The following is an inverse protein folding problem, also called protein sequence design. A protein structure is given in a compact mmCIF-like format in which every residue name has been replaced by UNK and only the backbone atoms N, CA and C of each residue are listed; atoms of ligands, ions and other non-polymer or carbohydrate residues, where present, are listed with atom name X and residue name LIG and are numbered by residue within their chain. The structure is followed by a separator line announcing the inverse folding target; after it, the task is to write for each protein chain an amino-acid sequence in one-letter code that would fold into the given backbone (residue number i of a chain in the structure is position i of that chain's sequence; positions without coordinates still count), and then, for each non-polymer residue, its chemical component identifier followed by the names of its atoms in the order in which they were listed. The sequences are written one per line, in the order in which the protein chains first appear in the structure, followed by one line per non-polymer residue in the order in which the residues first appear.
data_IF_447448512629
#
_entry.id   IF_447448512629
#
_cell.length_a   1.000
_cell.length_b   1.000
_cell.length_c   1.000
_cell.angle_alpha   90.00
_cell.angle_beta   90.00
_cell.angle_gamma   90.00
#
_symmetry.space_group_name_H-M   'P 1'
#
loop_
_entity.id
_entity.type
_entity.pdbx_description
1 polymer ?
#
# COMPACT_ATOMS: atom_id res chain seq x y z
N UNK A 1 -29.46 -3.52 -0.27
CA UNK A 1 -28.53 -4.05 -0.85
C UNK A 1 -26.98 -3.38 -0.81
N UNK A 2 -26.31 -2.74 0.31
CA UNK A 2 -25.27 -2.58 1.01
C UNK A 2 -23.98 -3.51 0.26
N UNK A 3 -23.93 -2.59 -1.16
CA UNK A 3 -22.34 -2.88 -1.60
C UNK A 3 -21.61 -1.87 -0.68
N UNK A 4 -20.86 -2.72 0.41
CA UNK A 4 -19.89 -2.38 0.84
C UNK A 4 -18.43 -2.78 -0.11
N UNK A 5 -18.01 -1.68 -0.86
CA UNK A 5 -16.95 -1.93 -1.36
C UNK A 5 -15.52 -2.78 -0.71
N UNK A 6 -15.18 -4.21 -0.97
CA UNK A 6 -14.53 -5.01 -0.63
C UNK A 6 -13.13 -4.04 -1.17
N UNK A 7 -12.86 -3.06 -0.46
CA UNK A 7 -11.71 -2.27 -0.23
C UNK A 7 -10.68 -3.64 0.36
N UNK A 8 -9.77 -4.04 -0.43
CA UNK A 8 -9.04 -5.25 0.05
C UNK A 8 -8.87 -5.29 1.43
N UNK A 9 -9.06 -6.43 2.12
CA UNK A 9 -8.48 -6.84 3.24
C UNK A 9 -7.23 -7.59 3.42
N UNK A 10 -6.08 -6.05 3.44
CA UNK A 10 -4.73 -6.82 3.31
C UNK A 10 -4.44 -7.11 4.66
N UNK A 11 -3.91 -8.22 5.30
CA UNK A 11 -3.34 -8.49 6.15
C UNK A 11 -2.46 -8.38 6.90
N UNK A 12 -2.59 -8.33 8.21
CA UNK A 12 -1.38 -7.39 9.15
C UNK A 12 0.43 -8.08 8.72
N UNK A 13 0.23 -9.05 8.26
CA UNK A 13 1.96 -9.74 7.89
C UNK A 13 1.87 -8.95 6.27
N UNK A 14 0.76 -8.92 5.16
CA UNK A 14 1.20 -8.26 4.08
C UNK A 14 1.55 -6.76 4.19
N UNK A 15 0.76 -6.31 4.95
CA UNK A 15 0.89 -4.99 5.49
C UNK A 15 2.23 -4.33 5.92
N UNK A 16 3.06 -5.74 7.08
CA UNK A 16 3.64 -5.42 7.43
C UNK A 16 5.34 -5.83 6.65
N UNK A 17 5.39 -6.51 5.42
CA UNK A 17 6.10 -6.80 4.28
C UNK A 17 6.32 -5.20 3.37
N UNK A 18 5.07 -5.30 2.74
CA UNK A 18 4.91 -3.75 1.82
C UNK A 18 5.42 -2.65 2.79
N UNK A 19 5.20 -2.58 4.16
CA UNK A 19 5.37 -1.19 4.61
C UNK A 19 7.26 -1.24 4.91
N UNK A 20 7.70 -2.80 5.21
CA UNK A 20 9.21 -2.86 5.49
C UNK A 20 9.95 -2.63 3.68
N UNK A 21 9.60 -2.99 2.68
CA UNK A 21 9.97 -3.16 1.52
C UNK A 21 9.89 -1.11 1.09
N UNK A 22 8.42 -0.72 1.27
CA UNK A 22 8.91 0.45 1.05
C UNK A 22 9.52 1.29 1.23
N UNK A 23 9.69 1.08 2.80
CA UNK A 23 10.74 1.70 3.69
C UNK A 23 12.17 1.64 3.52
N UNK A 24 12.38 0.41 2.84
CA UNK A 24 14.17 0.04 2.14
C UNK A 24 14.31 0.93 0.94
N UNK A 25 12.98 1.24 -0.28
CA UNK A 25 13.24 1.87 -1.50
C UNK A 25 13.74 3.74 -0.56
N UNK A 26 12.76 4.03 0.40
CA UNK A 26 12.75 5.08 0.88
C UNK A 26 13.88 5.62 1.33
N UNK A 27 14.65 4.53 2.00
CA UNK A 27 15.98 4.72 2.72
C UNK A 27 17.09 5.02 0.98
N UNK A 28 17.05 3.87 0.05
CA UNK A 28 17.60 4.02 -0.75
C UNK A 28 16.96 5.27 -1.85
N UNK A 29 17.14 6.24 -1.12
CA UNK A 29 16.30 7.75 -1.91
C UNK A 29 15.26 7.60 -3.02
N UNK A 30 13.71 6.66 -2.96
CA UNK A 30 12.61 6.83 -3.47
C UNK A 30 12.31 8.51 -3.50
N UNK A 31 11.62 9.21 -4.53
CA UNK A 31 11.55 10.57 -4.27
C UNK A 31 9.81 10.79 -3.80
N UNK A 32 9.79 11.44 -2.99
CA UNK A 32 8.51 11.64 -2.16
C UNK A 32 7.15 11.73 -3.12
N UNK A 33 7.50 12.75 -3.95
CA UNK A 33 6.15 12.69 -4.90
C UNK A 33 5.99 11.14 -5.98
N UNK A 34 6.64 10.03 -5.80
CA UNK A 34 6.31 9.02 -6.39
C UNK A 34 5.91 8.30 -5.10
N UNK A 35 5.90 8.49 -3.79
CA UNK A 35 5.54 7.44 -2.64
C UNK A 35 3.92 7.23 -3.39
N UNK A 36 3.13 7.90 -3.36
CA UNK A 36 2.25 7.26 -3.66
C UNK A 36 1.62 6.18 -4.23
N UNK A 37 2.24 6.30 -5.54
CA UNK A 37 1.91 5.69 -6.81
C UNK A 37 2.55 4.40 -6.49
N UNK A 38 3.78 4.24 -5.87
CA UNK A 38 4.47 3.40 -5.57
C UNK A 38 4.00 2.31 -4.21
N UNK A 39 3.87 2.76 -3.56
CA UNK A 39 2.76 2.08 -1.99
C UNK A 39 1.63 1.64 -3.04
N UNK A 40 1.04 1.95 -3.61
CA UNK A 40 0.00 1.36 -4.15
C UNK A 40 -0.03 0.47 -4.98
N UNK A 41 1.11 0.61 -5.89
CA UNK A 41 1.52 -0.33 -6.72
C UNK A 41 1.87 -1.78 -6.29
N UNK A 42 2.46 -1.32 -5.10
CA UNK A 42 2.98 -2.49 -4.06
C UNK A 42 2.02 -3.42 -3.44
N UNK A 43 1.22 -2.94 -3.07
CA UNK A 43 -0.46 -3.50 -2.68
C UNK A 43 -1.24 -4.42 -3.13
N UNK A 44 -1.18 -3.61 -4.86
CA UNK A 44 -1.90 -4.15 -5.88
C UNK A 44 -1.27 -5.28 -6.20
N UNK A 45 0.02 -5.18 -6.52
CA UNK A 45 0.83 -6.52 -6.68
C UNK A 45 0.61 -7.45 -5.80
N UNK A 46 0.82 -7.21 -4.58
CA UNK A 46 0.50 -8.42 -3.64
C UNK A 46 -1.17 -8.75 -3.49
N UNK A 47 -2.18 -8.27 -3.30
CA UNK A 47 -3.63 -8.03 -2.71
C UNK A 47 -4.17 -8.60 -4.26
N UNK A 48 -3.30 -8.65 -5.66
CA UNK A 48 -4.18 -8.31 -6.66
C UNK A 48 -5.42 -7.88 -6.92
N UNK A 49 -5.34 -7.14 -5.90
CA UNK A 49 -6.46 -6.01 -5.83
C UNK A 49 -6.43 -5.24 -6.93
N UNK A 50 -7.52 -4.37 -7.55
CA UNK A 50 -7.43 -3.23 -8.53
C UNK A 50 -8.11 -1.91 -7.30
N UNK A 51 -9.17 -2.22 -7.02
CA UNK A 51 -9.78 -1.64 -5.79
C UNK A 51 -8.55 -1.26 -4.44
N UNK A 52 -7.52 -0.54 -4.12
CA UNK A 52 -7.11 -0.44 -3.19
C UNK A 52 -7.61 1.01 -2.20
N UNK A 53 -7.75 0.32 -0.96
CA UNK A 53 -8.13 1.63 0.25
C UNK A 53 -7.47 2.91 0.12
N UNK A 54 -7.29 4.43 -0.11
CA UNK A 54 -6.30 4.81 -0.21
C UNK A 54 -5.79 5.44 0.90
N UNK A 55 -6.48 4.76 2.68
CA UNK A 55 -6.32 5.43 3.77
C UNK A 55 -5.20 3.76 4.20
N UNK A 56 -5.11 2.87 3.31
CA UNK A 56 -4.34 1.94 3.34
C UNK A 56 -2.67 2.27 2.67
N UNK A 57 -2.79 3.48 1.77
CA UNK A 57 -1.67 3.54 1.24
C UNK A 57 -1.38 4.63 1.77
N UNK A 58 -2.39 5.46 2.52
CA UNK A 58 -1.26 6.92 3.66
C UNK A 58 -0.99 5.52 4.86
N UNK A 59 -1.53 4.93 5.13
CA UNK A 59 -0.68 4.57 6.51
C UNK A 59 0.30 3.57 6.27
N UNK A 60 0.84 3.10 4.91
CA UNK A 60 2.27 2.65 4.29
C UNK A 60 3.22 3.76 4.40
N UNK A 61 2.62 4.97 3.96
CA UNK A 61 3.33 6.25 3.41
C UNK A 61 4.33 6.75 4.57
N UNK A 62 2.97 7.11 5.87
CA UNK A 62 3.20 7.84 6.90
C UNK A 62 4.18 7.21 8.05
N UNK A 63 4.64 7.67 8.51
CA UNK A 63 6.01 7.33 9.31
C UNK A 63 5.71 5.90 10.09
#
# INVERSE_FOLDING_TARGET
MDKREECAAVSAHDYSVIKGAFKAMVAEGLPEHVWAEVAERMVGDLTRSINIDPELVMRIIRR
#
